data_IF_002503848349
#
_entry.id   IF_002503848349
#
_cell.length_a   1.000
_cell.length_b   1.000
_cell.length_c   1.000
_cell.angle_alpha   90.00
_cell.angle_beta   90.00
_cell.angle_gamma   90.00
#
_symmetry.space_group_name_H-M   'P 1'
#
loop_
_entity.id
_entity.type
_entity.pdbx_description
1 polymer ?
#
# COMPACT_ATOMS: atom_id res chain seq x y z
N UNK A 1 4.57 -14.52 -9.00
CA UNK A 1 3.85 -14.16 -7.94
C UNK A 1 3.33 -13.03 -7.96
N UNK A 2 1.94 -12.75 -7.82
CA UNK A 2 1.31 -11.36 -7.63
C UNK A 2 1.97 -10.62 -6.80
N UNK A 3 1.57 -9.21 -6.74
CA UNK A 3 1.74 -8.64 -5.76
C UNK A 3 1.10 -7.24 -6.01
N UNK A 4 1.58 -6.22 -5.33
CA UNK A 4 0.86 -4.78 -5.48
C UNK A 4 2.43 -3.65 -5.93
N UNK A 5 2.38 -3.07 -6.84
CA UNK A 5 3.29 -1.65 -6.80
C UNK A 5 2.46 -0.20 -6.17
N UNK A 6 3.03 -0.19 -4.71
CA UNK A 6 3.19 0.82 -4.26
C UNK A 6 3.74 2.52 -4.66
N UNK A 7 3.45 3.39 -4.90
CA UNK A 7 3.95 4.90 -5.39
C UNK A 7 2.76 5.92 -4.48
N UNK A 8 3.88 6.05 -3.69
CA UNK A 8 3.69 7.31 -2.67
C UNK A 8 4.25 8.95 -3.77
N UNK A 9 3.25 9.62 -3.96
CA UNK A 9 4.23 10.86 -4.49
C UNK A 9 3.89 12.12 -3.21
N UNK A 10 5.05 12.85 -2.92
CA UNK A 10 4.97 13.81 -2.34
C UNK A 10 5.85 15.46 -2.91
N UNK A 11 5.29 16.28 -3.15
CA UNK A 11 5.76 17.43 -3.40
C UNK A 11 4.97 17.81 -4.87
N UNK A 12 4.45 16.96 -5.59
CA UNK A 12 3.60 17.08 -6.79
C UNK A 12 3.24 18.55 -7.14
N UNK A 13 3.55 19.37 -8.25
CA UNK A 13 2.52 20.48 -8.40
C UNK A 13 1.34 20.23 -8.46
N UNK A 14 0.48 21.34 -7.90
CA UNK A 14 -1.00 21.56 -8.75
C UNK A 14 -1.21 21.41 -10.37
N UNK A 15 0.15 22.48 -10.68
CA UNK A 15 0.23 22.22 -12.26
C UNK A 15 0.24 20.48 -13.01
N UNK A 16 0.74 19.63 -12.12
CA UNK A 16 1.44 18.65 -13.09
C UNK A 16 0.52 17.50 -12.11
N UNK A 17 -1.02 17.73 -11.63
CA UNK A 17 -1.95 16.53 -11.16
C UNK A 17 -2.38 16.17 -11.97
N UNK A 18 -3.27 17.01 -13.09
CA UNK A 18 -3.96 16.40 -14.17
C UNK A 18 -3.32 14.94 -14.87
N UNK A 19 -1.57 15.83 -15.53
CA UNK A 19 -0.60 14.69 -16.03
C UNK A 19 -0.19 13.70 -15.14
N UNK A 20 -0.09 13.67 -13.90
CA UNK A 20 0.10 12.73 -13.52
C UNK A 20 -1.59 11.17 -12.85
N UNK A 21 -2.57 11.78 -13.16
CA UNK A 21 -3.89 11.05 -12.93
C UNK A 21 -3.72 10.78 -14.37
N UNK A 22 -4.21 11.86 -15.42
CA UNK A 22 -4.84 11.38 -17.02
C UNK A 22 -3.40 10.77 -17.83
N UNK A 23 -2.15 10.98 -17.73
CA UNK A 23 -1.54 10.12 -18.60
C UNK A 23 -0.55 9.04 -17.80
N UNK A 24 0.23 9.86 -16.72
CA UNK A 24 1.25 8.48 -16.13
C UNK A 24 0.85 7.62 -15.64
N UNK A 25 -0.16 7.74 -14.88
CA UNK A 25 -0.88 6.40 -14.07
C UNK A 25 -1.47 5.58 -15.30
N UNK A 26 -2.41 5.88 -16.18
CA UNK A 26 -2.55 4.93 -17.09
C UNK A 26 -1.80 4.68 -17.69
N UNK A 27 -0.52 5.18 -18.39
CA UNK A 27 0.36 4.60 -18.82
C UNK A 27 1.36 3.51 -18.41
N UNK A 28 1.30 3.83 -17.22
CA UNK A 28 2.03 2.82 -16.21
C UNK A 28 1.08 1.51 -16.16
N UNK A 29 -0.27 1.88 -16.00
CA UNK A 29 -1.31 0.85 -15.93
C UNK A 29 -1.34 -0.07 -16.89
N UNK A 30 -0.96 0.38 -18.26
CA UNK A 30 -1.49 0.13 -19.97
C UNK A 30 0.09 -1.47 -19.82
N UNK A 31 1.04 -1.03 -19.08
CA UNK A 31 2.50 -1.75 -19.16
C UNK A 31 2.30 -2.90 -18.31
N UNK A 32 1.28 -2.88 -16.94
CA UNK A 32 1.95 -3.57 -15.88
C UNK A 32 1.22 -3.88 -15.09
N UNK A 33 0.47 -3.29 -15.25
CA UNK A 33 -1.12 -3.77 -14.24
C UNK A 33 -2.32 -3.98 -14.80
N UNK A 34 -3.09 -4.70 -13.98
CA UNK A 34 -4.84 -5.16 -13.97
C UNK A 34 -5.35 -4.13 -13.38
N UNK A 35 -5.08 -3.34 -12.64
CA UNK A 35 -6.03 -2.58 -11.67
C UNK A 35 -5.44 -1.65 -10.70
N UNK A 36 -5.81 -0.68 -11.20
CA UNK A 36 -5.28 0.85 -10.21
C UNK A 36 -6.10 1.74 -9.33
N UNK A 37 -5.70 2.38 -8.04
CA UNK A 37 -6.54 2.86 -7.21
C UNK A 37 -5.75 4.22 -7.27
N UNK A 38 -6.20 5.23 -7.24
CA UNK A 38 -5.36 6.08 -6.82
C UNK A 38 -6.64 6.82 -4.97
N UNK A 39 -5.56 7.01 -4.15
CA UNK A 39 -6.14 7.61 -3.16
C UNK A 39 -5.28 8.72 -2.34
N UNK A 40 -6.07 9.41 -1.75
CA UNK A 40 -5.40 10.59 -0.70
C UNK A 40 -5.11 10.13 0.49
N UNK A 41 -4.78 10.87 0.97
CA UNK A 41 -4.01 10.46 2.43
C UNK A 41 -4.85 11.31 3.54
N UNK A 42 -5.56 10.40 4.25
CA UNK A 42 -6.66 11.07 5.38
C UNK A 42 -5.63 11.02 6.33
N UNK A 43 -6.32 12.43 7.88
CA UNK A 43 -5.93 12.12 8.99
C UNK A 43 -6.33 11.19 9.95
N UNK A 44 -5.63 10.14 10.78
CA UNK A 44 -5.94 9.06 10.99
C UNK A 44 -6.14 9.27 13.19
N UNK A 45 -7.26 8.40 13.58
CA UNK A 45 -7.51 9.18 14.22
C UNK A 45 -5.97 8.15 15.45
N UNK A 46 -5.38 7.58 14.64
CA UNK A 46 -4.25 7.14 15.48
C UNK A 46 -3.15 7.96 15.41
N UNK A 47 -3.42 9.38 14.36
CA UNK A 47 -2.19 9.64 14.17
C UNK A 47 -1.40 10.79 14.84
N UNK A 48 -2.17 11.24 16.75
CA UNK A 48 -1.70 11.53 17.23
C UNK A 48 -1.26 10.77 18.84
N UNK A 49 -1.67 9.15 18.46
CA UNK A 49 -1.17 8.44 19.51
C UNK A 49 0.19 8.17 18.82
N UNK A 50 0.71 7.98 17.80
CA UNK A 50 1.92 7.99 16.95
C UNK A 50 2.92 8.61 16.76
N UNK A 51 2.43 10.06 17.57
CA UNK A 51 3.76 10.94 17.46
C UNK A 51 4.91 10.63 18.27
N UNK A 52 6.02 10.41 17.40
CA UNK A 52 7.46 9.69 18.01
C UNK A 52 7.44 8.76 17.27
N UNK A 53 6.80 7.50 16.69
CA UNK A 53 6.96 6.27 16.87
C UNK A 53 7.31 6.03 15.39
N UNK A 54 6.98 6.63 14.45
CA UNK A 54 7.75 6.45 13.07
C UNK A 54 7.47 7.96 12.58
N UNK A 55 8.92 8.41 11.58
CA UNK A 55 8.71 9.57 10.79
C UNK A 55 8.24 8.69 9.37
N UNK A 56 7.20 9.43 8.96
CA UNK A 56 6.65 9.30 7.52
C UNK A 56 7.94 10.18 6.90
N UNK A 57 8.80 9.66 6.36
CA UNK A 57 9.83 10.58 5.78
C UNK A 57 9.68 11.32 4.62
N UNK A 58 8.09 11.36 4.02
CA UNK A 58 7.50 12.64 3.50
C UNK A 58 5.98 13.03 3.91
N UNK A 59 5.47 14.28 3.54
CA UNK A 59 3.83 14.30 3.53
C UNK A 59 3.40 13.86 2.42
N UNK A 60 3.25 12.60 2.36
CA UNK A 60 2.94 11.62 0.87
C UNK A 60 1.51 12.40 0.85
N UNK A 61 1.03 13.13 0.08
CA UNK A 61 -0.89 13.27 -0.35
C UNK A 61 -1.41 12.23 -1.11
N UNK A 62 -0.67 11.68 -2.49
CA UNK A 62 -1.43 10.51 -2.79
C UNK A 62 -0.76 9.26 -2.59
N UNK A 63 -1.00 8.41 -2.88
CA UNK A 63 -1.03 7.01 -3.00
C UNK A 63 -1.57 6.07 -4.23
N UNK A 64 -0.70 5.51 -5.17
CA UNK A 64 -1.45 4.93 -5.96
C UNK A 64 -0.30 3.26 -5.94
N UNK A 65 -1.65 2.42 -5.97
CA UNK A 65 -1.38 1.25 -5.63
C UNK A 65 -1.79 0.89 -6.95
N UNK A 66 -1.01 -0.08 -7.54
CA UNK A 66 -0.67 -1.20 -9.03
C UNK A 66 -1.20 -2.59 -8.45
N UNK A 67 -2.24 -3.28 -9.02
CA UNK A 67 -2.40 -4.64 -8.91
C UNK A 67 -1.14 -5.06 -9.85
N UNK A 68 -0.55 -6.13 -9.66
CA UNK A 68 0.50 -6.65 -10.48
C UNK A 68 0.72 -8.13 -10.59
N UNK A 69 0.37 -8.95 -11.80
CA UNK A 69 0.47 -10.13 -11.81
C UNK A 69 2.13 -10.96 -11.63
N UNK A 70 3.14 -10.25 -11.83
CA UNK A 70 4.72 -10.60 -11.77
C UNK A 70 5.37 -9.69 -11.11
N UNK A 71 5.40 -10.00 -9.92
CA UNK A 71 6.13 -8.53 -8.88
C UNK A 71 7.46 -8.14 -9.66
N UNK A 72 7.98 -9.73 -9.86
CA UNK A 72 9.49 -9.26 -10.56
C UNK A 72 9.63 -8.85 -11.85
N UNK A 73 8.67 -8.85 -12.55
CA UNK A 73 8.78 -8.31 -13.31
C UNK A 73 8.48 -6.62 -13.44
N UNK A 74 7.59 -6.35 -12.26
CA UNK A 74 8.01 -4.85 -11.70
C UNK A 74 8.76 -4.43 -11.42
N UNK A 75 9.99 -4.96 -10.57
CA UNK A 75 10.59 -4.75 -9.74
C UNK A 75 12.11 -4.40 -10.80
N UNK A 76 12.20 -5.04 -11.88
CA UNK A 76 13.46 -5.09 -13.09
C UNK A 76 12.77 -3.77 -14.14
N UNK A 77 11.65 -3.66 -14.16
CA UNK A 77 10.92 -2.22 -14.93
C UNK A 77 11.37 -1.08 -13.81
N UNK A 78 11.21 -1.34 -12.81
CA UNK A 78 11.57 0.23 -11.63
C UNK A 78 12.90 0.39 -11.42
N UNK A 79 13.52 -0.68 -11.67
CA UNK A 79 15.42 -0.19 -12.50
C UNK A 79 15.64 0.14 -13.77
N UNK A 80 14.66 -0.08 -14.40
CA UNK A 80 14.74 0.47 -15.75
C UNK A 80 14.49 1.94 -15.91
N UNK A 81 15.42 2.98 -15.91
CA UNK A 81 15.80 4.17 -16.16
C UNK A 81 14.83 4.86 -16.99
N UNK A 82 14.77 3.78 -18.16
CA UNK A 82 13.45 4.40 -19.19
C UNK A 82 12.79 4.52 -18.88
N UNK A 83 11.58 3.71 -17.96
CA UNK A 83 10.19 3.99 -17.37
C UNK A 83 10.60 5.05 -16.02
N UNK A 84 11.30 5.72 -15.88
CA UNK A 84 11.02 7.03 -14.48
C UNK A 84 10.74 8.51 -15.33
N UNK A 85 9.80 8.54 -15.06
CA UNK A 85 9.30 10.30 -15.17
C UNK A 85 10.85 11.02 -15.82
N UNK A 86 10.52 11.65 -16.12
CA UNK A 86 11.76 13.52 -16.45
C UNK A 86 11.20 13.84 -15.21
N UNK A 87 12.32 13.98 -14.14
CA UNK A 87 12.19 14.81 -12.80
C UNK A 87 12.43 16.17 -13.46
N UNK A 88 12.30 16.70 -14.14
CA UNK A 88 12.68 17.91 -14.99
C UNK A 88 11.49 19.25 -14.62
N UNK A 89 12.10 20.87 -14.71
CA UNK A 89 10.60 21.48 -14.84
C UNK A 89 9.61 21.47 -14.38
N UNK A 90 8.41 21.17 -13.78
CA UNK A 90 7.56 21.37 -12.86
C UNK A 90 7.80 19.99 -11.64
N UNK A 91 8.28 19.09 -12.18
CA UNK A 91 8.44 17.97 -11.11
C UNK A 91 9.73 17.65 -10.55
N UNK A 92 10.77 18.97 -10.74
CA UNK A 92 12.30 18.43 -10.09
C UNK A 92 12.23 18.34 -8.59
N UNK A 93 11.07 19.26 -7.81
CA UNK A 93 10.89 19.23 -6.35
C UNK A 93 9.53 18.09 -5.81
N UNK A 94 9.65 17.20 -6.77
CA UNK A 94 8.25 15.39 -6.26
C UNK A 94 9.58 14.75 -6.25
N UNK A 95 8.71 14.15 -5.08
CA UNK A 95 9.64 13.00 -4.80
C UNK A 95 8.16 11.62 -5.09
N UNK A 96 8.94 10.38 -5.51
CA UNK A 96 8.17 9.36 -5.54
C UNK A 96 9.11 8.18 -4.88
N UNK A 97 7.88 7.61 -4.16
CA UNK A 97 8.30 6.32 -3.35
C UNK A 97 7.82 5.17 -3.56
N UNK A 98 8.62 4.60 -4.43
CA UNK A 98 8.27 3.22 -5.12
C UNK A 98 8.58 1.74 -4.47
N UNK A 99 7.24 1.11 -4.24
CA UNK A 99 7.63 -0.24 -3.36
C UNK A 99 6.88 -1.42 -4.12
N UNK A 100 7.40 -1.99 -4.13
CA UNK A 100 7.25 -3.61 -4.70
C UNK A 100 6.76 -4.33 -3.86
N UNK A 101 5.70 -4.82 -3.56
CA UNK A 101 5.41 -6.18 -2.64
C UNK A 101 4.96 -7.35 -3.09
N UNK A 102 5.40 -8.44 -2.56
CA UNK A 102 4.85 -9.86 -3.07
C UNK A 102 3.70 -9.94 -1.88
N UNK A 103 2.72 -10.63 -2.56
CA UNK A 103 1.64 -11.18 -1.92
C UNK A 103 2.02 -12.28 -0.95
N UNK A 104 1.51 -12.90 -0.07
CA UNK A 104 1.62 -13.69 0.61
C UNK A 104 0.39 -14.48 0.92
N UNK A 105 -0.66 -13.96 1.58
CA UNK A 105 -1.93 -14.32 2.14
C UNK A 105 -2.67 -13.42 1.47
N UNK A 106 -3.91 -13.68 1.22
CA UNK A 106 -5.65 -12.91 1.16
C UNK A 106 -6.24 -13.62 2.36
N UNK A 107 -7.16 -12.64 2.41
CA UNK A 107 -8.49 -13.00 2.98
C UNK A 107 -9.18 -11.96 2.30
N UNK A 108 -10.54 -12.87 2.29
CA UNK A 108 -11.72 -12.13 1.52
C UNK A 108 -12.42 -12.92 2.16
N UNK A 109 -13.72 -12.05 2.38
CA UNK A 109 -15.50 -12.70 2.84
C UNK A 109 -15.70 -13.05 1.54
N UNK A 110 -15.95 -14.35 0.86
CA UNK A 110 -16.44 -15.33 -0.11
C UNK A 110 -17.72 -14.77 -0.74
N UNK A 111 -18.57 -14.21 0.36
CA UNK A 111 -20.08 -13.92 -0.02
C UNK A 111 -20.38 -12.68 -0.43
N UNK A 112 -19.33 -11.61 -0.27
CA UNK A 112 -19.62 -10.43 -0.29
C UNK A 112 -19.42 -9.54 -1.63
N UNK A 113 -18.10 -9.41 -2.14
CA UNK A 113 -17.46 -8.95 -2.77
C UNK A 113 -16.93 -9.64 -4.28
N UNK A 114 -17.36 -8.99 -5.46
CA UNK A 114 -17.19 -9.53 -6.39
C UNK A 114 -15.90 -9.05 -7.09
N UNK A 115 -15.25 -8.17 -6.91
CA UNK A 115 -14.10 -7.96 -7.20
C UNK A 115 -14.14 -6.36 -7.56
N UNK A 116 -14.96 -5.93 -7.90
CA UNK A 116 -15.25 -4.53 -8.54
C UNK A 116 -14.18 -3.15 -7.98
N UNK A 117 -13.34 -2.65 -8.36
CA UNK A 117 -12.77 -1.25 -8.01
C UNK A 117 -13.29 0.04 -7.71
N UNK A 118 -14.68 0.07 -8.21
CA UNK A 118 -15.19 0.92 -7.87
C UNK A 118 -15.93 0.71 -6.55
N UNK A 119 -15.99 -0.22 -6.00
CA UNK A 119 -16.41 -0.57 -4.31
C UNK A 119 -15.53 -0.42 -3.74
N UNK A 120 -13.98 0.24 -3.72
CA UNK A 120 -13.40 0.49 -2.58
C UNK A 120 -13.87 1.73 -2.64
N UNK A 121 -14.11 2.14 -2.02
CA UNK A 121 -14.03 4.21 -0.74
C UNK A 121 -12.81 4.36 -0.52
N UNK A 122 -12.09 3.33 0.28
CA UNK A 122 -11.08 3.64 0.99
C UNK A 122 -9.71 2.05 1.13
N UNK A 123 -8.73 2.43 1.64
CA UNK A 123 -7.74 1.72 1.90
C UNK A 123 -7.14 2.16 3.14
N UNK A 124 -6.99 0.96 3.76
CA UNK A 124 -6.46 1.36 5.36
C UNK A 124 -5.08 -0.05 4.86
N UNK A 125 -3.97 0.69 5.67
CA UNK A 125 -2.40 0.27 5.21
C UNK A 125 -1.38 0.43 6.50
N UNK A 126 -1.35 -0.94 6.90
CA UNK A 126 -0.67 -1.42 8.13
C UNK A 126 0.72 -1.75 7.93
N UNK A 127 2.14 -1.10 8.19
CA UNK A 127 2.77 -1.39 8.04
C UNK A 127 4.02 -2.23 9.31
N UNK A 128 4.16 -3.05 9.30
CA UNK A 128 5.04 -3.45 10.37
C UNK A 128 6.73 -4.16 10.46
N UNK A 129 7.08 -4.15 11.00
CA UNK A 129 8.57 -4.95 11.26
C UNK A 129 9.38 -5.84 12.41
N UNK A 130 8.78 -6.81 12.59
CA UNK A 130 9.60 -8.06 13.63
C UNK A 130 10.63 -7.54 13.79
N UNK A 131 11.13 -7.27 15.13
CA UNK A 131 12.46 -7.02 15.88
C UNK A 131 13.32 -8.36 15.42
N UNK A 132 14.59 -8.97 15.02
CA UNK A 132 15.26 -9.91 14.63
C UNK A 132 14.79 -10.77 16.18
N UNK A 133 14.65 -12.04 15.49
CA UNK A 133 13.99 -13.43 16.53
C UNK A 133 13.00 -13.71 16.63
N UNK A 134 12.06 -12.76 15.99
CA UNK A 134 10.92 -12.79 16.82
C UNK A 134 9.56 -13.06 15.57
N UNK A 135 10.52 -13.14 13.96
CA UNK A 135 9.62 -13.14 13.25
C UNK A 135 8.54 -13.95 12.54
N UNK A 136 9.26 -15.60 13.55
CA UNK A 136 8.28 -16.36 13.18
C UNK A 136 7.05 -16.38 13.77
N UNK A 137 7.12 -15.94 15.14
CA UNK A 137 6.20 -15.88 16.15
C UNK A 137 5.01 -15.19 15.79
N UNK A 138 5.70 -14.41 15.29
CA UNK A 138 4.49 -12.93 14.83
C UNK A 138 3.61 -12.78 13.66
N UNK A 139 4.72 -13.86 12.93
CA UNK A 139 3.74 -14.58 11.11
C UNK A 139 2.90 -15.07 11.88
N UNK A 140 3.41 -16.14 12.38
CA UNK A 140 2.15 -17.58 13.15
C UNK A 140 1.38 -16.56 13.42
N UNK A 141 0.99 -15.95 14.43
CA UNK A 141 -0.13 -15.42 15.17
C UNK A 141 -0.60 -14.22 14.65
N UNK A 142 0.10 -13.45 13.39
CA UNK A 142 -0.82 -12.83 12.55
C UNK A 142 -1.44 -13.66 11.01
N UNK A 143 -0.86 -14.15 11.13
CA UNK A 143 -1.20 -15.61 9.97
C UNK A 143 -2.76 -16.32 10.49
N UNK A 144 -2.39 -16.61 11.69
CA UNK A 144 -3.79 -17.37 12.49
C UNK A 144 -4.83 -16.62 13.40
N UNK A 145 -4.55 -15.35 13.71
CA UNK A 145 -5.41 -15.30 14.64
C UNK A 145 -5.50 -13.29 14.18
N UNK A 146 -4.93 -12.34 13.84
CA UNK A 146 -5.05 -10.89 13.45
C UNK A 146 -6.02 -11.08 12.37
N UNK A 147 -5.40 -11.47 10.93
CA UNK A 147 -5.64 -11.51 9.38
C UNK A 147 -7.15 -12.31 9.43
N UNK A 148 -7.66 -12.94 10.00
CA UNK A 148 -8.72 -13.63 9.91
C UNK A 148 -9.82 -12.78 10.84
N UNK A 149 -9.26 -12.29 11.98
CA UNK A 149 -10.03 -11.78 12.95
C UNK A 149 -10.42 -10.27 11.86
N UNK A 150 -9.01 -9.48 11.20
CA UNK A 150 -9.91 -8.30 10.59
C UNK A 150 -10.67 -8.04 9.79
N UNK A 151 -10.58 -9.28 8.84
CA UNK A 151 -11.12 -9.60 7.69
C UNK A 151 -12.65 -10.12 7.78
N UNK A 152 -13.04 -10.09 9.32
CA UNK A 152 -14.67 -10.28 9.51
C UNK A 152 -15.49 -9.20 10.01
N UNK A 153 -14.91 -8.14 9.82
CA UNK A 153 -15.41 -6.41 9.44
C UNK A 153 -15.90 -6.24 8.47
N UNK A 154 -17.34 -5.84 8.39
CA UNK A 154 -18.07 -5.75 7.33
C UNK A 154 -18.26 -4.63 6.46
N UNK A 155 -17.35 -3.78 7.20
CA UNK A 155 -16.32 -2.88 6.18
C UNK A 155 -15.27 -3.39 5.13
N UNK A 156 -14.58 -4.54 5.63
CA UNK A 156 -13.76 -5.04 5.08
C UNK A 156 -14.12 -5.92 3.82
N UNK A 157 -14.06 -5.24 2.35
CA UNK A 157 -13.80 -6.28 0.96
C UNK A 157 -13.07 -7.14 0.85
N UNK A 158 -11.63 -6.68 1.03
CA UNK A 158 -10.54 -7.61 1.21
C UNK A 158 -9.11 -7.24 1.89
N UNK A 159 -8.58 -8.20 2.44
CA UNK A 159 -7.47 -7.81 3.27
C UNK A 159 -6.64 -9.38 2.75
N UNK A 160 -5.64 -8.16 2.36
CA UNK A 160 -4.04 -9.16 1.50
C UNK A 160 -2.85 -8.34 2.41
N UNK A 161 -2.23 -9.34 2.64
CA UNK A 161 -0.91 -9.69 3.46
C UNK A 161 0.25 -9.77 2.62
N UNK A 162 1.33 -8.81 2.72
CA UNK A 162 2.46 -8.96 1.77
C UNK A 162 3.99 -8.39 2.29
N UNK A 163 5.02 -8.96 2.03
CA UNK A 163 6.61 -8.72 1.97
C UNK A 163 7.00 -8.01 1.09
N UNK A 164 7.46 -6.78 1.73
CA UNK A 164 8.70 -5.82 0.46
C UNK A 164 9.31 -7.09 -0.21
N UNK A 165 9.54 -6.27 -1.27
CA UNK A 165 10.70 -6.83 -2.09
C UNK A 165 11.92 -5.79 -2.22
N UNK A 166 11.45 -4.44 -2.13
CA UNK A 166 12.04 -3.60 -2.59
C UNK A 166 11.65 -2.06 -2.24
N UNK A 167 12.34 -1.16 -2.08
CA UNK A 167 11.87 0.34 -1.82
C UNK A 167 13.31 1.11 -2.77
N UNK A 168 12.36 2.12 -3.54
CA UNK A 168 13.45 3.23 -4.38
C UNK A 168 13.07 4.19 -3.87
N UNK A 169 13.40 5.34 -3.88
CA UNK A 169 13.46 6.68 -4.12
C UNK A 169 13.74 7.42 -5.15
N UNK A 170 12.94 7.83 -6.02
CA UNK A 170 12.83 9.19 -6.82
C UNK A 170 12.71 10.63 -6.35
N UNK A 171 14.10 11.05 -6.68
CA UNK A 171 13.77 12.69 -6.22
C UNK A 171 14.76 13.64 -7.27
N UNK A 172 14.40 14.10 -7.77
CA UNK A 172 15.11 15.44 -8.47
C UNK A 172 15.98 14.48 -9.48
N UNK A 173 17.67 13.93 -9.93
CA UNK A 173 18.28 13.37 -10.67
C UNK A 173 18.60 12.35 -9.85
N UNK A 174 18.02 11.81 -9.18
CA UNK A 174 18.77 10.99 -7.63
C UNK A 174 17.83 9.77 -7.57
N UNK A 175 18.20 8.71 -7.99
CA UNK A 175 17.10 7.55 -7.66
C UNK A 175 18.03 6.53 -6.88
N UNK A 176 17.49 6.24 -5.45
CA UNK A 176 18.11 5.69 -4.19
C UNK A 176 17.23 4.55 -4.07
N UNK A 177 18.04 3.26 -3.73
CA UNK A 177 17.41 2.20 -3.45
C UNK A 177 17.26 2.09 -1.74
N UNK A 178 16.67 1.78 -0.93
CA UNK A 178 16.99 2.00 0.49
C UNK A 178 17.18 0.76 1.05
N UNK A 179 17.54 0.96 2.16
CA UNK A 179 17.95 -0.53 2.79
C UNK A 179 17.11 -1.30 3.78
N UNK A 180 17.18 -1.99 3.36
CA UNK A 180 16.09 -3.22 4.38
C UNK A 180 15.88 -3.17 5.55
N UNK A 181 17.13 -2.85 6.35
CA UNK A 181 17.11 -2.69 7.66
C UNK A 181 16.72 -1.74 8.58
N UNK A 182 16.19 -0.66 7.56
CA UNK A 182 15.13 0.43 8.15
C UNK A 182 13.93 0.56 7.90
N UNK A 183 13.34 -0.73 7.11
CA UNK A 183 11.64 -0.54 6.43
C UNK A 183 10.99 -1.63 6.99
N UNK A 184 9.90 -1.07 7.26
CA UNK A 184 8.82 -2.03 7.46
C UNK A 184 8.78 -3.30 6.45
N UNK A 185 9.08 -4.65 7.38
CA UNK A 185 9.00 -5.63 5.93
C UNK A 185 7.84 -6.41 5.76
N UNK A 186 6.41 -6.10 6.32
CA UNK A 186 5.51 -6.57 6.25
C UNK A 186 4.20 -5.42 6.17
N UNK A 187 3.67 -6.11 5.25
CA UNK A 187 2.08 -4.81 4.73
C UNK A 187 1.26 -5.12 4.83
N UNK A 188 0.31 -5.17 5.26
CA UNK A 188 -1.22 -5.18 5.31
C UNK A 188 -2.10 -4.20 4.48
N UNK A 189 -2.90 -4.21 3.47
CA UNK A 189 -3.45 -3.66 2.91
C UNK A 189 -4.91 -4.02 3.05
N UNK A 190 -6.22 -3.30 3.55
CA UNK A 190 -7.21 -3.60 3.73
C UNK A 190 -8.22 -2.69 2.82
N UNK A 191 -8.75 -3.30 1.54
CA UNK A 191 -9.66 -2.60 1.24
C UNK A 191 -11.06 -2.32 1.67
N UNK A 192 -11.49 -1.16 1.70
CA UNK A 192 -13.04 -1.11 2.87
C UNK A 192 -13.92 -0.22 1.85
N UNK A 193 -15.26 -0.73 1.86
CA UNK A 193 -16.62 0.56 0.70
C UNK A 193 -16.82 1.10 1.81
N UNK A 194 -16.09 1.66 2.54
CA UNK A 194 -16.24 3.06 3.81
C UNK A 194 -14.72 3.58 4.00
N UNK A 195 -15.12 4.75 4.58
CA UNK A 195 -13.99 5.10 5.17
C UNK A 195 -13.83 5.24 6.45
N UNK A 196 -14.92 4.43 7.40
CA UNK A 196 -15.05 3.80 9.20
C UNK A 196 -13.92 3.01 8.99
N UNK A 197 -12.95 3.53 10.28
CA UNK A 197 -12.33 2.55 10.88
C UNK A 197 -13.18 1.07 11.12
N UNK A 198 -12.64 -0.49 11.00
CA UNK A 198 -13.53 -1.11 11.62
C UNK A 198 -13.48 -1.59 12.94
N UNK A 199 -13.46 -0.42 13.65
CA UNK A 199 -13.59 -0.28 15.47
C UNK A 199 -13.95 -1.59 16.16
N UNK A 200 -15.22 -2.27 15.99
CA UNK A 200 -15.14 -3.48 16.16
C UNK A 200 -14.31 -4.40 16.48
N UNK A 201 -13.84 -4.93 15.42
CA UNK A 201 -12.64 -6.25 15.28
C UNK A 201 -11.13 -5.67 15.55
N UNK A 202 -11.25 -4.18 15.40
CA UNK A 202 -10.22 -3.56 16.00
C UNK A 202 -10.32 -3.56 18.04
N UNK A 203 -11.45 -3.10 18.32
CA UNK A 203 -11.30 -3.15 19.78
C UNK A 203 -10.92 -4.61 20.08
N UNK A 204 -11.35 -5.98 19.54
CA UNK A 204 -10.93 -7.15 19.93
C UNK A 204 -9.74 -7.73 19.25
N UNK A 205 -9.01 -7.47 18.60
CA UNK A 205 -7.51 -7.66 18.28
C UNK A 205 -6.68 -6.67 19.28
N UNK A 206 -7.10 -6.13 19.80
CA UNK A 206 -6.45 -5.15 21.15
C UNK A 206 -6.94 -6.10 22.35
N UNK A 207 -7.37 -6.84 22.72
CA UNK A 207 -8.35 -7.77 23.69
C UNK A 207 -7.13 -9.03 23.43
N UNK A 208 -6.92 -9.61 22.58
CA UNK A 208 -6.17 -10.44 21.92
C UNK A 208 -4.93 -10.72 22.70
N UNK A 209 -4.03 -11.80 23.37
CA UNK A 209 -2.88 -11.95 23.99
C UNK A 209 -1.93 -11.80 23.34
N UNK A 210 -1.65 -12.05 21.94
CA UNK A 210 -0.85 -11.67 21.19
C UNK A 210 -0.63 -10.46 21.02
N UNK A 211 -1.83 -9.34 20.78
CA UNK A 211 -1.48 -8.22 20.46
C UNK A 211 -0.44 -6.96 21.36
N UNK A 212 -0.93 -7.50 22.98
CA UNK A 212 -0.31 -6.97 24.06
C UNK A 212 1.16 -7.45 24.26
N UNK A 213 1.35 -8.85 23.82
CA UNK A 213 2.82 -9.08 23.77
C UNK A 213 3.76 -8.81 22.91
N UNK A 214 3.21 -8.71 21.56
CA UNK A 214 3.95 -8.33 20.30
C UNK A 214 4.42 -6.38 19.47
N UNK A 215 2.72 -6.13 20.00
CA UNK A 215 2.56 -4.88 19.10
C UNK A 215 2.09 -3.47 19.80
N UNK A 216 1.78 -3.95 21.03
CA UNK A 216 1.18 -2.81 22.11
C UNK A 216 2.74 -1.72 22.43
N UNK A 217 3.64 -2.61 22.75
CA UNK A 217 4.79 -1.34 22.88
C UNK A 217 5.61 -1.07 22.12
N UNK A 218 5.82 -1.95 21.11
CA UNK A 218 6.54 -1.97 19.88
C UNK A 218 7.83 -2.06 19.63
N UNK A 219 8.12 -2.71 20.77
CA UNK A 219 9.47 -3.77 21.59
C UNK A 219 9.68 -4.98 20.84
N UNK A 220 8.73 -5.31 20.19
CA UNK A 220 8.76 -6.84 19.46
C UNK A 220 8.44 -6.57 17.83
N UNK A 221 7.55 -5.33 17.65
CA UNK A 221 6.87 -5.28 16.40
C UNK A 221 7.49 -3.93 16.44
N UNK A 222 7.77 -2.98 15.65
CA UNK A 222 7.73 -1.29 15.41
C UNK A 222 6.31 -1.65 14.22
N UNK A 223 5.60 -0.78 14.34
CA UNK A 223 4.53 -0.33 13.26
C UNK A 223 3.94 0.43 13.24
N UNK A 224 3.12 1.04 11.83
CA UNK A 224 2.57 2.10 11.59
C UNK A 224 1.39 1.94 11.01
N UNK A 225 -0.29 2.97 10.96
CA UNK A 225 -1.14 2.87 9.99
C UNK A 225 -1.10 4.06 9.26
N UNK A 226 -2.17 3.90 8.51
CA UNK A 226 -2.37 5.11 8.05
C UNK A 226 -3.74 4.83 6.57
N UNK A 227 -4.26 5.92 6.59
CA UNK A 227 -5.83 5.38 5.70
C UNK A 227 -5.55 6.44 4.75
N UNK A 228 -5.95 6.00 3.54
CA UNK A 228 -6.05 6.55 2.40
C UNK A 228 -7.79 6.50 1.62
N UNK A 229 -8.44 7.77 1.62
CA UNK A 229 -9.55 7.80 0.50
C UNK A 229 -9.19 7.35 -1.31
N UNK A 230 -9.76 6.46 -1.10
CA UNK A 230 -10.16 6.35 -3.32
C UNK A 230 -10.61 7.58 -3.92
N UNK A 231 -9.39 8.14 -4.07
CA UNK A 231 -10.50 9.28 -5.16
C UNK A 231 -10.84 8.95 -6.54
N UNK A 232 -10.01 7.52 -7.60
CA UNK A 232 -10.27 7.30 -8.61
C UNK A 232 -9.95 5.58 -8.67
N UNK A 233 -10.70 5.05 -9.30
CA UNK A 233 -10.39 3.50 -9.75
C UNK A 233 -9.74 3.53 -11.11
N UNK A 234 -8.94 2.89 -12.07
CA UNK A 234 -8.91 2.61 -13.14
C UNK A 234 -8.73 0.79 -13.24
N UNK A 235 -10.15 0.98 -13.98
CA UNK A 235 -10.73 -0.55 -14.53
C UNK A 235 -9.41 -1.11 -15.80
N UNK A 236 -9.40 -2.34 -15.79
CA UNK A 236 -8.53 -3.02 -16.38
C UNK A 236 -8.93 -2.25 -17.96
N UNK A 237 -7.36 -2.22 -18.73
CA UNK A 237 -7.53 -1.54 -20.21
C UNK A 237 -8.36 -2.31 -20.62
N UNK A 238 -9.28 -2.24 -20.78
CA UNK A 238 -10.33 -2.95 -22.19
C UNK A 238 -9.57 -3.58 -22.90
N UNK A 239 -9.43 -4.59 -23.08
CA UNK A 239 -8.76 -5.41 -24.74
C UNK A 239 -9.64 -4.47 -25.30
N UNK A 240 -9.50 -3.57 -26.52
CA UNK A 240 -9.45 -3.27 -27.61
C UNK A 240 -10.11 -5.05 -28.27
N UNK A 241 -11.40 -5.58 -28.35
CA UNK A 241 -12.17 -5.95 -29.25
C UNK A 241 -11.97 -5.72 -30.96
N UNK A 242 -10.84 -5.70 -31.30
CA UNK A 242 -10.82 -5.01 -33.15
C UNK A 242 -11.92 -5.71 -33.73
N UNK A 243 -13.09 -5.71 -33.21
CA UNK A 243 -14.33 -6.24 -34.38
C UNK A 243 -13.58 -6.02 -35.65
N UNK A 244 -13.46 -6.91 -36.09
CA UNK A 244 -13.05 -7.79 -37.58
C UNK A 244 -14.17 -6.56 -38.28
#
# INVERSE_FOLDING_TARGET
>A
MSGVLCVWAADLPESSEQWYENEYIPEMLSRHSDRVLLAETIATPLDKQFEGIGTRDAAFKSLVVYEVAEVQKIIDATYDESNHPVMDGPLRGTRFDVRPYELLKSWQSDEEWNGDAADVASILFWEWHPHNGFEDEIVEYYEREMGPLFCQAPEVLRLRWFKIRNATVLKSDSHNTLESGVMHTYMCLVEMDCEDWPWGEIFEINQLPGWAKYFEDQRRVRWQASQYVVTRSYPDAEVQDNGA
#
